data_IF_308654962933
#
_entry.id   IF_308654962933
#
_cell.length_a   1.000
_cell.length_b   1.000
_cell.length_c   1.000
_cell.angle_alpha   90.00
_cell.angle_beta   90.00
_cell.angle_gamma   90.00
#
_symmetry.space_group_name_H-M   'P 1'
#
loop_
_entity.id
_entity.type
_entity.pdbx_description
1 polymer ?
#
# COMPACT_ATOMS: atom_id res chain seq x y z
N UNK A 1 11.00 7.43 -7.15
CA UNK A 1 10.39 7.36 -5.90
C UNK A 1 11.90 7.07 -5.18
N UNK A 2 12.73 8.14 -4.94
CA UNK A 2 13.99 8.20 -4.02
C UNK A 2 13.76 7.07 -2.51
N UNK A 3 12.75 7.09 -1.94
CA UNK A 3 13.18 6.23 -0.83
C UNK A 3 12.92 5.01 -0.94
N UNK A 4 12.45 4.39 -2.39
CA UNK A 4 11.89 3.22 -2.95
C UNK A 4 12.90 2.52 -3.11
N UNK A 5 13.73 3.23 -3.92
CA UNK A 5 14.50 3.10 -4.16
C UNK A 5 16.08 2.86 -3.15
N UNK A 6 16.38 3.24 -1.77
CA UNK A 6 17.30 3.49 -1.02
C UNK A 6 17.01 2.25 -0.05
N UNK A 7 15.63 2.20 -0.41
CA UNK A 7 14.95 0.71 0.62
C UNK A 7 15.64 -0.94 -0.13
N UNK A 8 15.74 -0.71 -1.18
CA UNK A 8 16.05 -1.45 -2.43
C UNK A 8 17.87 -1.81 -2.28
N UNK A 9 18.52 -0.26 -2.57
CA UNK A 9 19.68 -0.11 -2.37
C UNK A 9 20.31 -0.50 -0.92
N UNK A 10 20.18 -0.31 0.28
CA UNK A 10 20.27 -0.27 1.34
C UNK A 10 19.96 -1.17 2.36
N UNK A 11 18.52 -1.79 2.70
CA UNK A 11 18.20 -2.44 3.49
C UNK A 11 17.70 -3.85 2.96
N UNK A 12 18.74 -4.78 2.40
CA UNK A 12 18.17 -5.82 1.79
C UNK A 12 18.15 -6.54 1.85
N UNK A 13 18.77 -6.89 3.62
CA UNK A 13 18.69 -8.14 4.39
C UNK A 13 17.24 -8.37 4.74
N UNK A 14 16.54 -7.33 4.52
CA UNK A 14 14.85 -7.78 4.79
C UNK A 14 14.07 -8.26 3.95
N UNK A 15 13.06 -9.23 4.44
CA UNK A 15 11.95 -9.63 3.19
C UNK A 15 11.24 -8.63 2.82
N UNK A 16 10.59 -7.12 3.60
CA UNK A 16 9.81 -6.38 3.67
C UNK A 16 10.52 -5.52 2.28
N UNK A 17 11.35 -5.46 2.77
CA UNK A 17 12.42 -4.26 1.71
C UNK A 17 12.42 -5.13 -0.13
N UNK A 18 12.82 -6.46 0.00
CA UNK A 18 12.30 -7.21 -1.51
C UNK A 18 11.17 -7.07 -1.86
N UNK A 19 10.01 -6.91 -1.03
CA UNK A 19 8.77 -6.86 -1.36
C UNK A 19 8.40 -5.83 -2.10
N UNK A 20 9.08 -4.44 -1.82
CA UNK A 20 8.50 -3.22 -2.02
C UNK A 20 8.02 -3.07 -3.57
N UNK A 21 8.59 -3.55 -4.25
CA UNK A 21 8.70 -3.33 -5.97
C UNK A 21 7.32 -3.37 -6.46
N UNK A 22 6.24 -4.44 -5.16
CA UNK A 22 5.14 -4.69 -5.77
C UNK A 22 3.81 -3.52 -5.51
N UNK A 23 4.36 -2.39 -4.77
CA UNK A 23 3.38 -1.42 -4.66
C UNK A 23 3.30 -0.26 -5.83
N UNK A 24 4.99 -0.37 -6.75
CA UNK A 24 4.59 0.27 -7.80
C UNK A 24 3.67 0.80 -9.10
N UNK A 25 2.87 -0.47 -9.52
CA UNK A 25 2.31 -0.64 -10.42
C UNK A 25 0.96 -0.06 -10.08
N UNK A 26 0.04 -0.07 -8.18
CA UNK A 26 -0.18 0.35 -8.17
C UNK A 26 -0.67 2.06 -7.56
N UNK A 27 0.78 2.30 -7.47
CA UNK A 27 1.18 3.87 -7.10
C UNK A 27 0.80 4.92 -8.67
N UNK A 28 1.61 4.01 -9.86
CA UNK A 28 1.42 4.74 -10.91
C UNK A 28 -0.25 5.14 -11.39
N UNK A 29 -0.65 3.41 -11.36
CA UNK A 29 -2.39 3.58 -11.80
C UNK A 29 -2.71 4.65 -10.92
N UNK A 30 -3.11 5.14 -9.65
CA UNK A 30 -3.58 5.81 -8.94
C UNK A 30 -3.15 7.26 -9.21
N UNK A 31 -1.93 7.56 -9.72
CA UNK A 31 -1.21 8.62 -10.41
C UNK A 31 -2.06 9.46 -11.47
N UNK A 32 -1.85 8.23 -12.31
CA UNK A 32 -3.24 7.94 -13.42
C UNK A 32 -4.12 8.14 -13.43
N UNK A 33 -4.92 8.45 -12.27
CA UNK A 33 -6.31 8.40 -12.03
C UNK A 33 -6.49 9.65 -11.45
N UNK A 34 -5.64 10.32 -11.26
CA UNK A 34 -5.14 11.35 -10.78
C UNK A 34 -5.42 12.61 -11.05
N UNK A 35 -4.56 12.05 -12.45
CA UNK A 35 -3.96 13.10 -13.49
C UNK A 35 -5.55 13.40 -14.56
N UNK A 36 -5.93 12.05 -15.00
CA UNK A 36 -7.15 12.20 -15.37
C UNK A 36 -8.56 12.89 -14.42
N UNK A 37 -8.10 13.16 -13.32
CA UNK A 37 -9.54 13.66 -13.03
C UNK A 37 -11.20 12.62 -12.44
N UNK A 38 -10.41 11.69 -12.91
CA UNK A 38 -11.23 10.51 -12.91
C UNK A 38 -11.44 9.77 -11.88
N UNK A 39 -12.77 9.87 -11.02
CA UNK A 39 -12.70 9.38 -9.39
C UNK A 39 -13.18 8.43 -9.66
N UNK A 40 -13.81 7.48 -10.41
CA UNK A 40 -14.23 5.80 -10.50
C UNK A 40 -13.03 5.01 -10.81
N UNK A 41 -12.02 5.68 -11.61
CA UNK A 41 -10.63 5.55 -11.75
C UNK A 41 -9.67 5.35 -10.57
N UNK A 42 -10.01 6.65 -9.91
CA UNK A 42 -9.14 6.94 -8.54
C UNK A 42 -9.70 5.43 -7.67
N UNK A 43 -11.31 5.47 -7.40
CA UNK A 43 -11.78 5.07 -6.44
C UNK A 43 -11.65 3.03 -6.50
N UNK A 44 -11.48 2.81 -7.79
CA UNK A 44 -11.03 1.43 -8.03
C UNK A 44 -9.04 1.28 -7.54
N UNK A 45 -8.58 2.24 -8.46
CA UNK A 45 -7.10 2.31 -7.61
C UNK A 45 -6.23 2.22 -6.48
N UNK A 46 -7.12 3.29 -5.47
CA UNK A 46 -7.35 3.39 -4.15
C UNK A 46 -7.16 2.02 -3.18
N UNK A 47 -8.36 1.47 -4.23
CA UNK A 47 -8.99 -0.23 -3.66
C UNK A 47 -7.82 -1.01 -3.90
N UNK A 48 -7.12 -0.84 -4.52
CA UNK A 48 -5.96 -1.76 -5.00
C UNK A 48 -4.66 -1.63 -4.66
N UNK A 49 -4.48 -0.77 -4.49
CA UNK A 49 -3.42 0.01 -3.45
C UNK A 49 -3.62 -0.35 -1.99
N UNK A 50 -4.63 -0.11 -1.31
CA UNK A 50 -5.41 -0.89 -0.07
C UNK A 50 -5.35 -2.21 -0.07
N UNK A 51 -5.35 -2.90 -1.17
CA UNK A 51 -5.29 -4.22 -1.13
C UNK A 51 -3.99 -4.68 -1.21
N UNK A 52 -2.58 -4.28 -1.98
CA UNK A 52 -2.03 -4.36 -2.27
C UNK A 52 -0.92 -4.35 -0.91
N UNK A 53 -1.09 -2.98 -0.37
CA UNK A 53 -0.68 -2.97 1.63
C UNK A 53 -0.95 -4.07 1.97
N UNK A 54 -2.43 -4.66 2.12
CA UNK A 54 -2.39 -5.70 3.09
C UNK A 54 -2.47 -6.82 2.18
N UNK A 55 -1.89 -7.30 1.11
CA UNK A 55 -0.91 -8.23 1.10
C UNK A 55 0.47 -8.71 1.30
N UNK A 56 1.26 -7.19 1.13
CA UNK A 56 1.98 -6.97 1.56
C UNK A 56 2.74 -7.99 3.46
N UNK A 57 2.08 -6.69 3.96
CA UNK A 57 1.25 -6.79 5.27
C UNK A 57 0.83 -8.50 5.85
N UNK A 58 0.17 -9.66 4.81
CA UNK A 58 -0.01 -11.14 4.78
C UNK A 58 1.61 -11.66 4.99
N UNK A 59 2.05 -11.13 3.63
CA UNK A 59 3.20 -12.07 3.47
C UNK A 59 4.39 -11.82 3.77
N UNK A 60 4.80 -10.66 4.70
CA UNK A 60 5.86 -10.49 5.60
C UNK A 60 5.20 -10.73 7.31
N UNK A 61 4.38 -11.24 7.38
CA UNK A 61 4.08 -11.94 9.23
C UNK A 61 3.09 -10.43 9.61
N UNK A 62 3.05 -9.36 9.21
CA UNK A 62 2.19 -7.90 9.33
C UNK A 62 1.10 -8.03 9.37
N UNK A 63 0.03 -9.14 9.14
CA UNK A 63 -1.09 -8.82 8.89
C UNK A 63 -2.76 -8.88 10.28
N UNK A 64 -1.49 -8.49 11.58
CA UNK A 64 -2.50 -7.67 12.39
C UNK A 64 -2.59 -6.48 12.11
N UNK A 65 -1.76 -5.74 11.54
CA UNK A 65 -2.01 -4.15 11.01
C UNK A 65 -2.78 -4.58 9.54
N UNK A 66 -3.75 -4.31 8.99
CA UNK A 66 -5.16 -4.06 8.03
C UNK A 66 -5.21 -2.51 8.02
N UNK A 67 -4.49 -2.63 6.85
CA UNK A 67 -5.12 -1.01 6.13
C UNK A 67 -6.22 -0.87 5.72
N UNK A 68 -7.15 -0.05 5.98
CA UNK A 68 -8.48 0.97 5.51
C UNK A 68 -8.83 1.86 4.72
N UNK A 69 -9.83 1.94 4.26
CA UNK A 69 -10.23 3.06 3.32
C UNK A 69 -11.02 4.27 4.96
N UNK A 70 -10.10 5.44 5.26
CA UNK A 70 -11.09 6.12 6.03
C UNK A 70 -12.37 6.94 4.90
N UNK A 71 -13.46 6.54 6.17
CA UNK A 71 -14.82 6.64 6.05
C UNK A 71 -15.24 8.46 6.41
N UNK A 72 -14.60 8.82 7.46
CA UNK A 72 -14.49 10.05 7.92
C UNK A 72 -13.36 9.95 8.82
N UNK A 73 -13.30 11.52 8.48
CA UNK A 73 -12.16 12.00 9.57
C UNK A 73 -12.78 12.42 10.84
N UNK A 74 -11.78 11.98 12.21
CA UNK A 74 -10.50 11.78 12.32
C UNK A 74 -10.07 10.17 12.25
N UNK A 75 -10.27 9.43 11.47
CA UNK A 75 -10.56 7.84 11.85
C UNK A 75 -9.20 7.30 11.55
N UNK A 76 -8.86 6.08 11.86
CA UNK A 76 -7.32 5.89 11.39
C UNK A 76 -7.42 5.05 10.57
N UNK A 77 -6.40 5.23 9.35
CA UNK A 77 -6.59 4.08 7.89
C UNK A 77 -5.87 2.78 8.78
N UNK A 78 -6.10 2.34 9.75
CA UNK A 78 -5.20 1.02 9.85
C UNK A 78 -6.48 0.70 11.04
N UNK A 79 -6.77 -0.63 11.31
CA UNK A 79 -7.27 -1.75 12.44
C UNK A 79 -6.08 -2.73 12.36
N UNK A 80 -5.71 -2.92 13.95
CA UNK A 80 -4.93 -3.75 14.44
C UNK A 80 -5.85 -5.18 15.62
N UNK A 81 -6.09 -5.90 14.61
CA UNK A 81 -5.95 -6.96 15.36
C UNK A 81 -5.44 -7.92 15.38
N UNK A 82 -5.24 -8.84 16.49
CA UNK A 82 -4.98 -9.95 16.29
C UNK A 82 -4.87 -11.22 15.36
N UNK A 83 -4.15 -11.17 14.32
CA UNK A 83 -4.10 -12.25 12.99
C UNK A 83 -4.63 -13.64 13.30
N UNK A 84 -5.80 -14.36 13.25
CA UNK A 84 -6.48 -15.42 13.53
C UNK A 84 -5.27 -16.48 12.98
#
# INVERSE_FOLDING_TARGET
MEIFEDIQNYETDRMESRSIPIIYAPLDSINFAIQQKNQKLFQRDFNLLTNTCNACHHEVNFGFNVVTIPQFNPFANQDFNPSH
#
